data_IF_714528624140
#
_entry.id   IF_714528624140
#
_cell.length_a   1.000
_cell.length_b   1.000
_cell.length_c   1.000
_cell.angle_alpha   90.00
_cell.angle_beta   90.00
_cell.angle_gamma   90.00
#
_symmetry.space_group_name_H-M   'P 1'
#
loop_
_entity.id
_entity.type
_entity.pdbx_description
1 polymer ?
#
# COMPACT_ATOMS: atom_id res chain seq x y z
N UNK A 1 -2.87 10.03 9.73
CA UNK A 1 -1.75 9.69 10.32
C UNK A 1 -1.64 8.07 9.91
N UNK A 2 -0.41 7.31 9.81
CA UNK A 2 -0.24 6.35 9.74
C UNK A 2 0.69 5.93 10.56
N UNK A 3 0.99 4.42 10.61
CA UNK A 3 2.86 4.42 11.63
C UNK A 3 3.20 3.09 10.83
N UNK A 4 4.29 3.27 10.66
CA UNK A 4 5.15 1.88 9.96
C UNK A 4 5.16 0.81 10.94
N UNK A 5 6.06 -0.19 10.96
CA UNK A 5 6.00 -1.30 11.82
C UNK A 5 7.27 -1.22 12.92
N UNK A 6 7.97 -0.02 12.98
CA UNK A 6 8.63 0.29 14.10
C UNK A 6 7.48 1.42 14.87
N UNK A 7 6.45 1.77 14.63
CA UNK A 7 6.25 2.78 15.54
C UNK A 7 5.95 3.78 14.99
N UNK A 8 7.11 4.20 13.54
CA UNK A 8 7.04 6.03 13.24
C UNK A 8 5.74 6.37 12.45
N UNK A 9 5.10 7.39 13.04
CA UNK A 9 4.19 8.45 12.71
C UNK A 9 4.10 8.64 10.77
N UNK A 10 3.58 8.06 9.90
CA UNK A 10 3.90 8.43 8.65
C UNK A 10 2.46 9.32 8.28
N UNK A 11 3.43 10.45 7.27
CA UNK A 11 2.13 11.56 6.74
C UNK A 11 2.07 11.31 5.35
N UNK A 12 0.89 10.96 4.60
CA UNK A 12 0.98 11.06 2.95
C UNK A 12 1.80 12.23 2.82
N UNK A 13 1.38 13.59 3.22
CA UNK A 13 1.72 14.97 2.93
C UNK A 13 2.97 14.86 3.05
N UNK A 14 3.95 14.24 3.50
CA UNK A 14 5.01 14.29 3.78
C UNK A 14 5.64 13.58 2.39
N UNK A 15 4.97 13.10 1.37
CA UNK A 15 5.54 12.68 0.19
C UNK A 15 4.99 13.49 -0.84
N UNK A 16 4.13 14.33 -0.87
CA UNK A 16 4.38 15.53 -1.72
C UNK A 16 5.56 15.63 -2.62
N UNK A 17 5.19 16.22 -4.28
CA UNK A 17 6.84 16.34 -4.28
C UNK A 17 7.09 15.19 -4.93
N UNK A 18 6.39 13.76 -4.74
CA UNK A 18 6.84 12.28 -5.87
C UNK A 18 5.44 11.87 -5.74
N UNK A 19 5.60 10.94 -7.03
CA UNK A 19 4.45 9.80 -7.13
C UNK A 19 4.21 8.84 -6.40
N UNK A 20 3.30 8.61 -5.62
CA UNK A 20 3.30 7.50 -4.85
C UNK A 20 2.25 6.51 -5.10
N UNK A 21 2.40 5.03 -5.08
CA UNK A 21 1.52 4.09 -5.38
C UNK A 21 1.11 3.12 -4.17
N UNK A 22 -0.02 3.25 -3.96
CA UNK A 22 -0.60 3.26 -1.99
C UNK A 22 -1.81 2.17 -2.69
N UNK A 23 -1.24 1.03 -2.02
CA UNK A 23 -2.23 -0.39 -1.61
C UNK A 23 -2.46 -0.42 -0.52
N UNK A 24 -4.02 -0.79 -0.19
CA UNK A 24 -4.82 -0.94 0.59
C UNK A 24 -5.00 -2.31 0.40
N UNK A 25 -4.57 -3.24 1.53
CA UNK A 25 -5.18 -4.73 1.65
C UNK A 25 -5.10 -5.23 2.97
N UNK A 26 -5.84 -6.45 3.05
CA UNK A 26 -5.74 -7.18 4.73
C UNK A 26 -5.21 -8.94 4.25
N UNK A 27 -4.77 -9.32 5.42
CA UNK A 27 -3.63 -10.12 5.21
C UNK A 27 -5.00 -11.81 4.66
N UNK A 28 -6.17 -11.52 5.03
CA UNK A 28 -6.98 -13.10 5.11
C UNK A 28 -8.10 -12.38 3.18
N UNK A 29 -7.40 -11.40 2.64
CA UNK A 29 -7.82 -11.19 1.05
C UNK A 29 -6.57 -11.81 0.35
N UNK A 30 -7.21 -13.10 -0.57
CA UNK A 30 -6.18 -14.17 -1.31
C UNK A 30 -5.68 -13.23 -2.13
N UNK A 31 -6.87 -12.57 -2.88
CA UNK A 31 -6.19 -11.61 -4.37
C UNK A 31 -5.04 -10.91 -3.61
N UNK A 32 -5.22 -10.22 -2.70
CA UNK A 32 -3.94 -9.32 -1.96
C UNK A 32 -2.91 -9.92 -1.48
N UNK A 33 -2.87 -11.04 -1.24
CA UNK A 33 -1.41 -12.02 -1.07
C UNK A 33 -1.07 -12.47 -2.41
N UNK A 34 -1.61 -12.77 -3.08
CA UNK A 34 -1.42 -13.31 -4.31
C UNK A 34 -0.70 -12.04 -5.35
N UNK A 35 -0.91 -11.24 -5.07
CA UNK A 35 -0.14 -9.57 -5.78
C UNK A 35 1.15 -9.33 -5.31
N UNK A 36 1.51 -9.59 -3.62
CA UNK A 36 2.43 -9.75 -3.20
C UNK A 36 3.72 -9.09 -3.23
N UNK A 37 4.02 -10.64 -4.10
CA UNK A 37 5.76 -10.98 -4.32
C UNK A 37 5.52 -10.01 -5.81
N UNK A 38 4.90 -10.05 -6.76
CA UNK A 38 5.36 -9.32 -7.93
C UNK A 38 5.81 -7.70 -7.42
N UNK A 39 4.50 -7.28 -6.34
CA UNK A 39 4.62 -5.86 -5.82
C UNK A 39 6.27 -5.48 -5.48
N UNK A 40 6.54 -7.25 -4.41
CA UNK A 40 8.08 -7.20 -3.78
C UNK A 40 9.04 -6.67 -4.54
N UNK A 41 9.02 -7.17 -5.83
CA UNK A 41 9.91 -6.93 -7.05
C UNK A 41 10.08 -5.74 -7.45
N UNK A 42 8.84 -4.97 -7.88
CA UNK A 42 8.83 -3.55 -8.04
C UNK A 42 9.87 -2.70 -7.01
N UNK A 43 8.87 -2.84 -5.88
CA UNK A 43 9.85 -2.06 -4.65
C UNK A 43 11.26 -2.82 -4.60
N UNK A 44 11.61 -3.54 -4.86
CA UNK A 44 13.42 -3.70 -5.03
C UNK A 44 13.92 -2.71 -6.09
N UNK A 45 13.33 -2.84 -7.17
CA UNK A 45 13.97 -1.78 -8.35
C UNK A 45 14.36 -0.46 -8.01
N UNK A 46 16.07 -0.38 -7.77
CA UNK A 46 16.71 0.81 -7.53
C UNK A 46 16.30 1.97 -8.03
N UNK A 47 16.08 1.89 -9.46
CA UNK A 47 16.17 3.17 -10.33
C UNK A 47 14.47 3.92 -10.99
N UNK A 48 13.23 3.28 -9.89
CA UNK A 48 11.95 4.00 -9.79
C UNK A 48 11.98 4.95 -9.45
N UNK A 49 11.34 6.14 -9.69
CA UNK A 49 11.24 7.37 -9.52
C UNK A 49 9.69 8.05 -8.68
N UNK A 50 9.35 6.74 -8.45
CA UNK A 50 8.13 6.69 -7.50
C UNK A 50 8.05 6.28 -6.29
N UNK A 51 7.51 6.46 -4.71
CA UNK A 51 7.54 5.69 -3.32
C UNK A 51 6.24 4.90 -3.94
N UNK A 52 6.70 3.50 -3.16
CA UNK A 52 5.26 2.58 -2.93
C UNK A 52 5.19 2.42 -1.30
N UNK A 53 3.60 2.66 -1.14
CA UNK A 53 3.50 2.22 -0.20
C UNK A 53 2.35 1.32 0.16
N UNK A 54 2.06 0.56 1.53
CA UNK A 54 1.01 -0.25 1.44
C UNK A 54 -0.01 -0.03 2.80
N UNK A 55 -0.83 0.05 2.96
CA UNK A 55 -1.99 0.14 4.20
C UNK A 55 -3.03 -0.49 4.74
N UNK A 56 -2.64 -1.52 5.93
CA UNK A 56 -3.80 -2.61 6.53
C UNK A 56 -4.21 -1.67 7.62
N UNK A 57 -5.24 -2.03 8.14
CA UNK A 57 -6.27 -1.61 9.03
C UNK A 57 -5.96 -3.07 10.30
N UNK A 58 -4.72 -3.12 11.38
CA UNK A 58 -4.95 -3.66 12.23
C UNK A 58 -6.19 -4.07 13.11
N UNK A 59 -6.35 -5.34 13.32
CA UNK A 59 -7.44 -5.43 14.27
C UNK A 59 -9.08 -5.22 13.72
N UNK A 60 -9.11 -5.03 12.82
CA UNK A 60 -10.08 -4.34 12.03
C UNK A 60 -10.62 -5.41 11.06
N UNK A 61 -12.52 -5.71 10.81
CA UNK A 61 -12.67 -6.37 10.16
C UNK A 61 -12.11 -7.90 10.28
N UNK A 62 -11.68 -8.57 11.52
CA UNK A 62 -11.33 -10.06 11.59
C UNK A 62 -9.60 -9.82 10.70
N UNK A 63 -8.82 -8.51 10.69
CA UNK A 63 -7.57 -8.67 10.56
C UNK A 63 -6.63 -9.07 11.67
N UNK A 64 -5.49 -9.06 11.50
CA UNK A 64 -4.60 -9.36 12.83
C UNK A 64 -4.22 -7.78 13.37
N UNK A 65 -4.36 -8.26 14.44
CA UNK A 65 -3.41 -7.22 15.68
C UNK A 65 -1.88 -7.17 15.17
N UNK A 66 -1.38 -5.63 15.66
CA UNK A 66 -0.46 -5.20 14.95
C UNK A 66 0.84 -6.83 15.63
N UNK A 67 0.52 -7.13 16.83
CA UNK A 67 1.95 -8.27 17.09
C UNK A 67 1.41 -9.46 16.17
N UNK A 68 0.60 -9.83 15.90
CA UNK A 68 0.03 -10.99 14.91
C UNK A 68 0.63 -10.83 13.40
N UNK A 69 0.36 -9.67 13.62
CA UNK A 69 0.89 -9.33 11.87
C UNK A 69 2.81 -9.45 11.94
N UNK A 70 3.21 -9.09 12.76
CA UNK A 70 4.56 -8.76 12.41
C UNK A 70 5.03 -10.33 12.58
N UNK A 71 4.82 -11.45 13.49
CA UNK A 71 4.75 -12.93 13.09
C UNK A 71 4.57 -13.33 11.95
N UNK A 72 2.97 -13.14 11.37
CA UNK A 72 2.96 -13.55 9.77
C UNK A 72 4.03 -12.80 8.66
N UNK A 73 4.01 -11.76 9.06
CA UNK A 73 4.37 -10.85 7.82
C UNK A 73 6.31 -11.30 8.08
N UNK A 74 6.54 -11.72 8.82
CA UNK A 74 7.60 -12.38 8.85
C UNK A 74 8.25 -13.74 7.89
N UNK A 75 7.16 -14.25 7.80
CA UNK A 75 7.19 -15.61 7.17
C UNK A 75 7.12 -15.05 5.88
N UNK A 76 6.43 -14.24 5.16
CA UNK A 76 6.18 -14.02 3.84
C UNK A 76 7.78 -13.54 3.03
N UNK A 77 7.17 -14.04 1.35
CA UNK A 77 8.69 -13.60 0.59
C UNK A 77 8.44 -12.51 -0.03
N UNK A 78 7.51 -11.47 0.79
CA UNK A 78 7.84 -10.09 0.04
C UNK A 78 7.93 -9.04 1.55
N UNK A 79 9.68 -9.25 2.04
CA UNK A 79 9.73 -8.70 3.11
C UNK A 79 10.14 -7.28 2.51
N UNK A 80 10.66 -6.86 1.30
CA UNK A 80 10.81 -5.09 1.13
C UNK A 80 9.36 -4.15 1.00
N UNK A 81 8.90 -5.08 1.14
CA UNK A 81 6.87 -4.29 0.48
C UNK A 81 6.76 -3.28 1.99
N UNK A 82 7.04 -1.53 2.13
CA UNK A 82 6.52 -1.44 2.72
C UNK A 82 5.45 -1.51 2.91
N UNK A 83 5.00 -1.69 4.57
CA UNK A 83 3.52 -1.05 5.87
C UNK A 83 3.43 -0.98 6.64
N UNK A 84 2.22 0.09 6.37
CA UNK A 84 2.01 1.32 7.10
C UNK A 84 0.11 0.59 7.87
N UNK A 85 0.67 1.01 9.52
CA UNK A 85 -0.68 0.69 10.07
C UNK A 85 -1.70 1.53 10.16
N UNK A 86 -3.22 1.54 9.94
CA UNK A 86 -4.68 2.48 9.79
C UNK A 86 -4.95 1.76 11.15
N UNK A 87 -4.96 1.66 12.21
CA UNK A 87 -5.58 0.78 13.22
C UNK A 87 -6.99 1.70 13.23
N UNK A 88 -7.42 3.12 13.44
CA UNK A 88 -8.59 3.21 12.86
C UNK A 88 -9.28 3.33 11.59
N UNK A 89 -8.77 2.56 10.84
CA UNK A 89 -9.86 2.68 9.70
C UNK A 89 -9.81 3.77 8.83
N UNK A 90 -8.98 5.24 9.40
CA UNK A 90 -9.53 6.23 8.34
C UNK A 90 -9.22 6.74 7.79
N UNK A 91 -7.73 6.05 6.52
CA UNK A 91 -7.42 6.10 5.64
C UNK A 91 -8.39 5.04 4.78
N UNK A 92 -9.07 4.34 4.76
CA UNK A 92 -9.94 3.61 4.25
C UNK A 92 -11.01 4.34 3.43
N UNK A 93 -11.61 5.39 4.94
CA UNK A 93 -12.74 6.02 4.83
C UNK A 93 -12.42 6.73 3.84
N UNK A 94 -11.21 7.51 4.03
CA UNK A 94 -10.79 8.78 3.67
C UNK A 94 -10.63 8.31 1.94
N UNK A 95 -9.97 7.58 1.45
CA UNK A 95 -10.14 6.84 0.25
C UNK A 95 -11.29 6.47 -0.69
N UNK A 96 -12.08 6.19 0.33
CA UNK A 96 -13.43 5.46 -0.24
C UNK A 96 -13.37 4.36 -0.66
N UNK A 97 -12.56 3.36 0.28
CA UNK A 97 -12.01 2.23 -0.40
C UNK A 97 -13.30 1.31 0.07
N UNK A 98 -14.02 0.64 -0.47
CA UNK A 98 -15.34 -0.61 -0.55
C UNK A 98 -14.62 -2.01 -0.31
N UNK A 99 -13.69 -2.41 -1.04
CA UNK A 99 -13.02 -3.56 -1.50
C UNK A 99 -11.83 -3.33 -1.58
N UNK A 100 -11.24 -4.80 -1.38
CA UNK A 100 -10.02 -4.75 -1.47
C UNK A 100 -9.23 -6.09 -2.31
N UNK A 101 -7.63 -5.86 -2.93
CA UNK A 101 -7.11 -5.03 -2.99
C UNK A 101 -7.83 -3.72 -3.47
N UNK A 102 -7.50 -2.57 -3.04
CA UNK A 102 -7.57 -1.35 -3.90
C UNK A 102 -6.55 -0.57 -3.82
N UNK A 103 -6.06 0.13 -5.72
CA UNK A 103 -4.59 0.51 -5.63
C UNK A 103 -4.90 1.87 -5.53
N UNK A 104 -4.39 3.05 -5.36
CA UNK A 104 -4.38 4.07 -5.54
C UNK A 104 -3.36 4.74 -6.16
N UNK A 105 -3.23 5.81 -6.74
CA UNK A 105 -2.16 6.51 -8.27
C UNK A 105 -2.02 7.63 -7.29
N UNK A 106 -0.90 8.17 -6.94
CA UNK A 106 -1.07 9.70 -6.29
C UNK A 106 0.03 10.44 -6.83
N UNK A 107 0.07 11.67 -7.89
CA UNK A 107 0.74 12.23 -8.36
C UNK A 107 1.52 13.26 -7.36
N UNK A 108 2.59 13.93 -8.30
CA UNK A 108 3.61 14.90 -7.19
C UNK A 108 2.92 15.73 -6.42
N UNK A 109 1.96 16.61 -6.62
CA UNK A 109 0.88 17.52 -5.82
C UNK A 109 -0.10 17.02 -4.86
N UNK A 110 -0.19 15.65 -4.75
CA UNK A 110 -0.69 14.75 -3.44
C UNK A 110 -1.70 14.74 -3.77
N UNK A 111 -2.37 14.84 -5.01
CA UNK A 111 -3.94 14.69 -5.79
C UNK A 111 -4.08 13.06 -6.30
N UNK A 112 -5.53 12.47 -6.20
CA UNK A 112 -5.48 11.29 -6.16
C UNK A 112 -5.44 11.36 -8.35
N UNK A 113 -4.57 10.39 -8.70
CA UNK A 113 -4.87 10.55 -10.62
C UNK A 113 -5.20 9.23 -11.01
N UNK A 114 -5.07 8.19 -10.11
CA UNK A 114 -6.69 6.92 -11.01
C UNK A 114 -6.47 6.06 -9.67
N UNK A 115 -7.69 5.44 -9.49
CA UNK A 115 -7.52 4.89 -8.68
C UNK A 115 -8.19 2.79 -9.24
N UNK A 116 -7.56 1.93 -8.85
CA UNK A 116 -7.91 0.51 -9.56
C UNK A 116 -8.52 -0.46 -8.67
N UNK A 117 -9.66 -1.11 -8.95
CA UNK A 117 -10.26 -2.08 -7.87
C UNK A 117 -9.31 -3.35 -8.54
N UNK A 118 -9.15 -4.06 -7.48
CA UNK A 118 -8.55 -5.33 -7.67
C UNK A 118 -7.17 -4.97 -8.20
N UNK A 119 -6.10 -6.35 -8.03
CA UNK A 119 -5.09 -6.36 -8.39
C UNK A 119 -4.82 -5.74 -9.79
N UNK A 120 -3.30 -5.34 -9.55
CA UNK A 120 -2.90 -4.18 -10.83
C UNK A 120 -1.45 -5.41 -11.15
N UNK A 121 -1.08 -5.61 -12.35
CA UNK A 121 0.63 -5.79 -12.79
C UNK A 121 1.19 -4.96 -12.74
N UNK A 122 2.37 -5.39 -12.43
CA UNK A 122 3.40 -4.11 -12.19
C UNK A 122 3.63 -3.85 -13.53
N UNK A 123 3.65 -3.95 -15.10
CA UNK A 123 3.60 -3.52 -16.59
C UNK A 123 2.88 -2.32 -16.02
N UNK A 124 1.30 -2.73 -16.05
CA UNK A 124 -0.03 -1.96 -15.96
C UNK A 124 0.30 -1.28 -14.68
N UNK A 125 0.88 -1.12 -13.66
CA UNK A 125 0.92 0.22 -12.49
C UNK A 125 2.26 1.21 -12.90
N UNK A 126 3.11 0.88 -13.48
CA UNK A 126 4.01 1.53 -14.63
C UNK A 126 3.91 2.42 -15.49
N UNK A 127 2.47 2.02 -16.42
CA UNK A 127 2.09 2.89 -17.25
C UNK A 127 1.79 3.84 -16.63
N UNK A 128 0.18 3.49 -15.55
CA UNK A 128 -0.33 4.09 -14.69
C UNK A 128 0.32 5.66 -14.09
N UNK A 129 1.80 5.59 -13.60
CA UNK A 129 2.43 6.40 -13.12
C UNK A 129 2.77 6.95 -13.74
N UNK A 130 3.56 6.65 -15.35
CA UNK A 130 4.32 7.06 -15.88
C UNK A 130 3.32 7.96 -16.41
N UNK A 131 1.78 8.36 -16.43
CA UNK A 131 1.19 9.69 -17.04
C UNK A 131 0.86 10.10 -16.34
N UNK A 132 1.02 10.16 -14.75
CA UNK A 132 0.67 10.94 -13.59
C UNK A 132 2.01 12.04 -13.69
N UNK A 133 1.03 13.54 -13.15
CA UNK A 133 1.76 14.50 -12.96
C UNK A 133 2.55 14.71 -12.04
#
# INVERSE_FOLDING_TARGET
ELKDMKGNTVKLSDYRGKKVYLKFWATWCGPCRQSMPELNKLVEEKDRDFEILTVMAPGMQGEKTEEEFVEWFAQQDYQSVPVLYNPDGSAFMNYQVRSIPTEVFIDSQGKIGHVQLGAISNEDAKKIIKELK
#
